data_IF_539888850968
#
_entry.id   IF_539888850968
#
_cell.length_a   1.000
_cell.length_b   1.000
_cell.length_c   1.000
_cell.angle_alpha   90.00
_cell.angle_beta   90.00
_cell.angle_gamma   90.00
#
_symmetry.space_group_name_H-M   'P 1'
#
loop_
_entity.id
_entity.type
_entity.pdbx_description
1 polymer ?
#
# COMPACT_ATOMS: atom_id res chain seq x y z
N UNK A 1 15.19 13.18 12.03
CA UNK A 1 15.71 13.67 10.97
C UNK A 1 14.71 13.11 9.82
N UNK A 2 13.90 14.33 8.86
CA UNK A 2 13.59 14.05 7.19
C UNK A 2 13.79 12.92 7.41
N UNK A 3 13.35 11.40 7.01
CA UNK A 3 13.91 10.67 6.03
C UNK A 3 13.48 10.58 4.87
N UNK A 4 13.84 10.94 3.77
CA UNK A 4 13.53 10.96 2.40
C UNK A 4 12.88 9.79 1.83
N UNK A 5 12.40 9.30 1.08
CA UNK A 5 11.50 8.42 0.06
C UNK A 5 11.64 8.58 -1.32
N UNK A 6 12.18 7.39 -2.10
CA UNK A 6 11.84 7.37 -3.44
C UNK A 6 11.18 6.09 -3.82
N UNK A 7 9.86 6.38 -4.24
CA UNK A 7 9.31 5.76 -4.78
C UNK A 7 9.53 5.70 -6.23
N UNK A 8 8.90 5.09 -7.28
CA UNK A 8 9.44 4.58 -8.52
C UNK A 8 9.66 6.01 -9.22
N UNK A 9 11.06 6.04 -8.59
CA UNK A 9 11.50 7.50 -9.16
C UNK A 9 10.60 9.12 -8.54
N UNK A 10 9.54 8.94 -8.35
CA UNK A 10 8.53 9.94 -7.66
C UNK A 10 10.01 9.93 -6.25
N UNK A 11 10.03 11.37 -6.05
CA UNK A 11 10.50 11.57 -4.58
C UNK A 11 9.45 12.45 -3.79
N UNK A 12 9.79 11.86 -2.20
CA UNK A 12 9.16 12.05 -1.28
C UNK A 12 10.05 13.22 0.32
N UNK A 13 10.26 13.96 0.38
CA UNK A 13 10.45 15.01 1.32
C UNK A 13 10.85 14.00 2.60
N UNK A 14 9.96 13.34 2.73
CA UNK A 14 9.76 12.87 4.32
C UNK A 14 9.21 11.36 4.38
N UNK A 15 8.88 10.46 4.62
CA UNK A 15 8.33 8.92 5.30
C UNK A 15 6.65 9.90 5.53
N UNK A 16 6.34 11.12 6.17
CA UNK A 16 5.33 11.72 6.50
C UNK A 16 4.53 11.79 5.12
N UNK A 17 5.14 12.30 4.12
CA UNK A 17 4.76 13.29 2.73
C UNK A 17 4.01 11.74 1.67
N UNK A 18 4.65 10.60 1.98
CA UNK A 18 4.53 9.58 1.30
C UNK A 18 3.20 9.11 1.95
N UNK A 19 3.45 8.34 3.07
CA UNK A 19 2.18 8.39 4.11
C UNK A 19 0.78 9.07 3.48
N UNK A 20 1.26 10.16 3.65
CA UNK A 20 -0.15 11.13 3.20
C UNK A 20 -0.45 10.74 2.07
N UNK A 21 0.54 11.12 0.84
CA UNK A 21 0.40 10.39 -0.87
C UNK A 21 -0.36 9.25 -0.74
N UNK A 22 -0.03 7.89 -0.24
CA UNK A 22 -0.49 7.23 -0.42
C UNK A 22 -2.24 6.76 0.22
N UNK A 23 -2.51 7.59 1.73
CA UNK A 23 -3.48 7.39 2.18
C UNK A 23 -4.67 8.02 1.60
N UNK A 24 -3.90 9.44 0.42
CA UNK A 24 -5.28 10.24 -0.07
C UNK A 24 -5.23 9.14 -1.20
N UNK A 25 -4.41 8.41 -2.05
CA UNK A 25 -4.51 7.60 -2.87
C UNK A 25 -5.85 6.23 -2.35
N UNK A 26 -5.19 6.07 -1.24
CA UNK A 26 -6.52 5.12 -0.82
C UNK A 26 -7.76 5.88 -0.15
N UNK A 27 -7.83 6.64 0.17
CA UNK A 27 -9.48 7.32 0.64
C UNK A 27 -10.16 7.71 -0.57
N UNK A 28 -9.50 8.40 -2.02
CA UNK A 28 -9.49 8.36 -3.11
C UNK A 28 -10.05 6.65 -3.55
N UNK A 29 -9.98 6.06 -3.85
CA UNK A 29 -10.05 4.92 -4.40
C UNK A 29 -11.36 4.47 -3.41
N UNK A 30 -11.06 4.40 -2.15
CA UNK A 30 -12.53 4.04 -1.40
C UNK A 30 -13.74 4.96 -1.48
N UNK A 31 -13.35 6.29 -2.16
CA UNK A 31 -14.94 6.86 -2.20
C UNK A 31 -15.35 6.50 -3.74
N UNK A 32 -14.60 6.34 -5.05
CA UNK A 32 -14.72 6.19 -5.97
C UNK A 32 -15.11 4.47 -6.16
N UNK A 33 -15.00 3.79 -5.27
CA UNK A 33 -14.60 2.45 -5.67
C UNK A 33 -13.64 2.43 -6.95
N UNK A 34 -13.55 1.04 -7.49
CA UNK A 34 -13.08 -0.03 -8.62
C UNK A 34 -11.80 -0.09 -8.05
N UNK A 35 -10.87 -0.32 -9.46
CA UNK A 35 -9.71 -1.21 -9.48
C UNK A 35 -8.46 -0.26 -9.44
N UNK A 36 -7.36 0.04 -8.99
CA UNK A 36 -6.12 0.94 -9.68
C UNK A 36 -5.63 0.27 -10.38
N UNK A 37 -5.28 0.35 -11.72
CA UNK A 37 -5.03 -0.73 -12.36
C UNK A 37 -3.99 0.57 -14.03
N UNK A 38 -3.09 -0.41 -14.01
CA UNK A 38 -2.32 0.63 -15.28
C UNK A 38 -2.42 1.83 -15.47
N UNK A 39 -1.84 2.37 -14.48
CA UNK A 39 -1.90 3.83 -13.85
C UNK A 39 -0.44 4.52 -13.29
N UNK A 40 0.15 5.71 -13.37
CA UNK A 40 0.83 5.92 -12.48
C UNK A 40 0.58 5.80 -11.01
N UNK A 41 -0.62 5.50 -10.32
CA UNK A 41 -1.03 5.33 -9.17
C UNK A 41 -0.77 3.62 -9.15
N UNK A 42 -0.93 2.81 -10.07
CA UNK A 42 -0.82 1.69 -9.62
C UNK A 42 0.75 1.39 -9.77
N UNK A 43 1.64 1.87 -10.35
CA UNK A 43 2.77 1.81 -10.56
C UNK A 43 3.83 2.06 -9.25
N UNK A 44 3.10 3.49 -8.59
CA UNK A 44 3.60 3.84 -7.12
C UNK A 44 3.54 3.00 -6.04
N UNK A 45 2.23 2.23 -6.34
CA UNK A 45 1.95 1.07 -5.26
C UNK A 45 2.39 0.01 -5.35
N UNK A 46 2.63 -0.18 -6.69
CA UNK A 46 3.48 -1.73 -6.89
C UNK A 46 5.11 -1.74 -6.33
N UNK A 47 6.01 -0.42 -6.40
CA UNK A 47 7.16 -0.52 -6.10
C UNK A 47 7.11 -0.33 -4.94
N UNK A 48 6.18 0.19 -4.50
CA UNK A 48 6.11 -0.03 -2.69
C UNK A 48 5.79 -0.85 -2.37
N UNK A 49 4.57 -1.83 -2.76
CA UNK A 49 4.39 -3.36 -2.18
C UNK A 49 5.60 -4.12 -2.61
N UNK A 50 6.12 -4.38 -3.44
CA UNK A 50 6.71 -5.46 -3.96
C UNK A 50 8.27 -4.81 -2.88
N UNK A 51 8.71 -3.40 -2.52
CA UNK A 51 10.11 -3.20 -1.80
C UNK A 51 9.47 -3.36 -0.69
N UNK A 52 8.24 -3.48 -0.16
CA UNK A 52 7.92 -4.07 1.64
C UNK A 52 7.83 -5.61 1.52
N UNK A 53 7.46 -5.92 0.74
CA UNK A 53 7.26 -7.97 0.69
C UNK A 53 8.84 -8.36 0.88
N UNK A 54 9.18 -7.58 -0.18
CA UNK A 54 11.51 -8.29 0.00
C UNK A 54 12.02 -7.41 1.27
N UNK A 55 11.54 -6.64 1.90
CA UNK A 55 12.23 -5.96 3.28
C UNK A 55 11.92 -6.26 4.35
N UNK A 56 10.27 -7.61 4.27
CA UNK A 56 10.03 -8.20 5.17
C UNK A 56 9.68 -9.80 5.22
N UNK A 57 10.41 -10.08 4.31
CA UNK A 57 10.80 -11.61 3.65
C UNK A 57 8.81 -12.08 3.30
N UNK A 58 8.00 -11.66 3.24
CA UNK A 58 6.58 -11.83 2.99
C UNK A 58 6.71 -11.66 1.59
N UNK A 59 5.59 -13.23 1.72
CA UNK A 59 5.76 -13.85 0.36
C UNK A 59 4.61 -12.97 -0.72
N UNK A 60 4.93 -13.28 -2.13
CA UNK A 60 4.61 -12.12 -3.11
C UNK A 60 4.05 -13.56 -3.78
N UNK A 61 2.64 -14.00 -3.60
CA UNK A 61 1.49 -14.94 -4.61
C UNK A 61 2.30 -14.91 -6.33
N UNK A 62 2.18 -13.36 -6.75
CA UNK A 62 2.61 -13.70 -8.47
C UNK A 62 2.48 -12.45 -8.40
N UNK A 63 2.69 -11.31 -9.58
CA UNK A 63 3.02 -10.21 -10.13
C UNK A 63 1.36 -9.56 -9.86
N UNK A 64 1.20 -8.24 -9.06
CA UNK A 64 0.04 -7.58 -8.52
C UNK A 64 -0.58 -7.10 -9.94
N UNK A 65 -1.75 -7.17 -10.22
CA UNK A 65 -2.53 -6.90 -11.50
C UNK A 65 -3.57 -5.85 -11.18
N UNK A 66 -4.27 -5.27 -9.91
CA UNK A 66 -4.48 -4.40 -9.42
C UNK A 66 -4.26 -3.84 -7.97
N UNK A 67 -4.79 -2.97 -7.50
CA UNK A 67 -5.20 -2.93 -6.34
C UNK A 67 -6.39 -2.08 -5.97
N UNK A 68 -6.74 -2.04 -4.89
CA UNK A 68 -7.73 -1.27 -4.19
C UNK A 68 -8.11 -1.36 -2.41
N UNK A 69 -8.83 -0.10 -2.35
CA UNK A 69 -8.97 0.57 -1.11
C UNK A 69 -10.43 -0.80 -0.49
N UNK A 70 -10.39 -1.26 1.26
CA UNK A 70 -11.37 -1.85 1.34
C UNK A 70 -11.37 -1.45 2.92
N UNK A 71 -12.74 -1.32 3.26
CA UNK A 71 -12.66 -1.85 4.77
C UNK A 71 -12.32 -3.16 5.62
N UNK A 72 -11.20 -2.95 5.99
CA UNK A 72 -10.52 -4.77 6.80
C UNK A 72 -11.36 -4.51 8.41
N UNK A 73 -12.32 -5.53 8.74
CA UNK A 73 -12.60 -5.61 9.80
C UNK A 73 -11.37 -6.32 10.92
N UNK A 74 -11.08 -5.83 11.44
CA UNK A 74 -9.73 -6.34 12.88
C UNK A 74 -10.29 -7.24 13.43
N UNK A 75 -11.68 -7.19 14.17
CA UNK A 75 -12.08 -8.31 15.25
C UNK A 75 -13.44 -7.95 15.22
N UNK A 76 -14.36 -8.89 16.29
CA UNK A 76 -15.67 -8.81 15.87
C UNK A 76 -15.79 -8.31 17.53
N UNK A 77 -16.48 -7.47 18.12
CA UNK A 77 -16.72 -7.51 19.44
C UNK A 77 -16.42 -5.64 20.46
N UNK A 78 -16.86 -5.34 21.73
CA UNK A 78 -16.71 -4.12 22.03
C UNK A 78 -15.39 -3.33 21.53
N UNK A 79 -14.18 -4.11 20.98
CA UNK A 79 -13.32 -3.51 20.97
C UNK A 79 -12.87 -3.86 19.44
N UNK A 80 -13.09 -4.10 18.99
CA UNK A 80 -13.84 -4.77 17.06
C UNK A 80 -13.33 -3.26 16.36
N UNK A 81 -12.59 -3.05 15.47
CA UNK A 81 -12.57 -1.77 14.42
C UNK A 81 -12.20 -1.95 12.74
N UNK A 82 -13.16 -1.16 12.32
CA UNK A 82 -12.70 -1.03 11.03
C UNK A 82 -11.21 -0.03 10.57
N UNK A 83 -10.34 -0.78 9.54
CA UNK A 83 -9.69 0.14 9.46
C UNK A 83 -9.33 0.20 8.07
N UNK A 84 -9.33 1.35 7.35
CA UNK A 84 -9.16 1.31 5.63
C UNK A 84 -7.34 0.95 5.44
N UNK A 85 -7.54 -0.41 4.49
CA UNK A 85 -6.28 -0.91 3.77
C UNK A 85 -5.99 -0.48 2.68
N UNK A 86 -5.28 -0.78 1.51
CA UNK A 86 -5.03 -1.07 0.37
C UNK A 86 -4.79 -2.89 0.39
N UNK A 87 -5.56 -3.32 -0.80
CA UNK A 87 -5.68 -4.83 -1.04
C UNK A 87 -5.08 -4.70 -2.03
N UNK A 88 -3.65 -5.77 -2.88
CA UNK A 88 -2.93 -5.91 -3.93
C UNK A 88 -4.09 -7.26 -4.46
N UNK A 89 -4.59 -7.54 -5.64
CA UNK A 89 -4.65 -8.55 -6.32
C UNK A 89 -3.94 -8.99 -7.17
N UNK A 90 -3.75 -9.83 -7.20
CA UNK A 90 -2.55 -10.98 -8.14
C UNK A 90 -3.20 -11.69 -9.19
N UNK A 91 -2.11 -12.18 -10.03
CA UNK A 91 -2.67 -12.61 -11.68
C UNK A 91 -2.96 -13.81 -11.18
N UNK A 92 -2.98 -14.66 -9.80
CA UNK A 92 -3.32 -15.73 -9.68
C UNK A 92 -5.07 -15.88 -8.77
N UNK A 93 -5.55 -14.67 -8.81
CA UNK A 93 -6.84 -14.44 -8.11
C UNK A 93 -6.65 -14.57 -6.78
N UNK A 94 -5.48 -14.68 -6.14
CA UNK A 94 -4.94 -14.17 -4.88
C UNK A 94 -5.08 -12.39 -4.37
N UNK A 95 -5.90 -12.52 -2.72
CA UNK A 95 -5.35 -11.01 -2.75
C UNK A 95 -4.74 -10.81 -1.18
N UNK A 96 -4.02 -9.99 -1.10
CA UNK A 96 -3.27 -9.98 -0.02
C UNK A 96 -3.01 -7.85 0.62
N UNK A 97 -3.71 -8.09 1.67
CA UNK A 97 -3.49 -6.70 2.50
C UNK A 97 -2.56 -5.82 3.07
N UNK A 98 -1.93 -4.99 3.03
CA UNK A 98 -0.71 -4.54 3.59
C UNK A 98 -1.49 -2.79 4.16
N UNK A 99 -0.60 -2.84 4.86
CA UNK A 99 -0.60 -1.03 5.89
C UNK A 99 0.33 -0.37 4.76
N UNK A 100 -0.06 0.97 4.15
CA UNK A 100 0.80 2.22 3.51
C UNK A 100 1.86 2.50 4.86
N UNK A 101 1.40 2.61 6.02
CA UNK A 101 2.60 3.10 7.26
C UNK A 101 3.60 2.44 7.40
N UNK A 102 3.05 0.88 7.67
CA UNK A 102 4.00 -0.25 7.84
C UNK A 102 5.04 -0.48 6.74
N UNK A 103 4.58 -0.03 4.93
CA UNK A 103 5.08 -0.03 3.89
C UNK A 103 6.46 1.06 3.27
N UNK A 104 5.72 1.84 3.98
CA UNK A 104 6.22 2.71 3.93
C UNK A 104 7.60 3.40 4.89
N UNK A 105 7.45 3.03 6.41
CA UNK A 105 8.14 2.97 7.30
C UNK A 105 9.75 2.00 6.94
N UNK A 106 8.75 0.43 6.26
CA UNK A 106 9.77 0.00 6.39
C UNK A 106 10.86 -0.22 4.84
N UNK A 107 10.00 0.58 3.94
CA UNK A 107 11.09 0.75 2.97
C UNK A 107 12.03 2.32 3.10
N UNK A 108 11.60 2.73 3.97
CA UNK A 108 12.38 4.20 3.82
C UNK A 108 13.79 3.47 5.45
N UNK A 109 13.65 2.61 6.28
CA UNK A 109 14.28 1.84 7.23
C UNK A 109 15.13 0.92 6.18
N UNK A 110 14.56 0.34 4.89
CA UNK A 110 15.92 -0.54 3.94
C UNK A 110 16.16 -0.01 2.61
N UNK A 111 16.45 1.19 2.62
CA UNK A 111 16.78 2.30 1.73
C UNK A 111 17.74 3.05 1.88
#
# INVERSE_FOLDING_TARGET
>A
MPNPLVIKGQSFSSQIEAERFFYGLRDKNLASGGDITSSTEFDLLEDLYIRYCKATDWKIPGNPVAFYARNIIRESGPKGGTTRGVVAKFSDGSEQEFSVKKAVRVVAASS
#
